data_IF_063149657553
#
_entry.id   IF_063149657553
#
_cell.length_a   1.000
_cell.length_b   1.000
_cell.length_c   1.000
_cell.angle_alpha   90.00
_cell.angle_beta   90.00
_cell.angle_gamma   90.00
#
_symmetry.space_group_name_H-M   'P 1'
#
loop_
_entity.id
_entity.type
_entity.pdbx_description
1 polymer ?
#
# COMPACT_ATOMS: atom_id res chain seq x y z
N UNK A 1 -48.85 1.07 17.72
CA UNK A 1 -47.80 0.54 18.05
C UNK A 1 -46.58 1.19 17.02
N UNK A 2 -45.40 1.55 17.64
CA UNK A 2 -44.68 2.24 17.43
C UNK A 2 -43.10 1.45 16.36
N UNK A 3 -42.63 1.67 15.56
CA UNK A 3 -41.72 0.85 15.46
C UNK A 3 -40.21 1.74 15.86
N UNK A 4 -39.87 1.46 15.94
CA UNK A 4 -38.22 1.92 16.55
C UNK A 4 -37.53 1.81 15.29
N UNK A 5 -37.26 2.84 14.82
CA UNK A 5 -36.04 3.33 14.09
C UNK A 5 -34.56 2.75 14.38
N UNK A 6 -34.62 1.60 13.86
CA UNK A 6 -32.99 1.41 14.28
C UNK A 6 -31.94 2.32 13.73
N UNK A 7 -31.83 3.46 14.82
CA UNK A 7 -30.59 4.03 14.53
C UNK A 7 -29.29 3.40 14.94
N UNK A 8 -28.95 3.16 12.87
CA UNK A 8 -27.69 2.49 12.63
C UNK A 8 -26.27 3.92 13.25
N UNK A 9 -26.21 3.22 14.13
CA UNK A 9 -24.78 4.43 14.58
C UNK A 9 -24.36 4.81 13.05
N UNK A 10 -24.10 5.40 12.30
CA UNK A 10 -22.81 5.29 11.01
C UNK A 10 -21.50 6.05 11.70
N UNK A 11 -20.72 4.84 12.67
CA UNK A 11 -19.50 4.85 12.77
C UNK A 11 -18.66 5.72 11.75
N UNK A 12 -18.38 7.18 12.53
CA UNK A 12 -16.85 7.50 11.41
C UNK A 12 -16.19 7.20 10.85
N UNK A 13 -16.09 6.99 9.48
CA UNK A 13 -15.08 6.45 8.74
C UNK A 13 -13.61 6.78 9.22
N UNK A 14 -12.27 5.95 9.94
CA UNK A 14 -11.38 6.23 10.23
C UNK A 14 -10.08 6.48 9.09
N UNK A 15 -9.35 7.13 9.67
CA UNK A 15 -7.79 7.32 8.69
C UNK A 15 -6.86 7.04 9.40
N UNK A 16 -6.11 5.84 8.91
CA UNK A 16 -5.06 5.17 9.45
C UNK A 16 -3.80 5.53 8.37
N UNK A 17 -2.41 6.43 8.98
CA UNK A 17 -1.31 6.02 8.20
C UNK A 17 -0.39 5.19 8.70
N UNK A 18 -0.57 4.36 7.80
CA UNK A 18 0.51 2.88 8.05
C UNK A 18 2.34 3.20 7.60
N UNK A 19 3.12 3.93 8.09
CA UNK A 19 4.47 3.56 8.23
C UNK A 19 5.58 2.65 8.70
N UNK A 20 6.47 2.17 7.81
CA UNK A 20 7.00 1.31 7.90
C UNK A 20 8.42 1.42 7.35
N UNK A 21 9.67 0.94 8.74
CA UNK A 21 10.69 1.32 8.81
C UNK A 21 11.61 -0.46 8.16
N UNK A 22 12.66 -0.43 7.43
CA UNK A 22 13.07 -1.67 7.70
C UNK A 22 14.17 -1.91 8.71
N UNK A 23 14.79 -0.76 9.40
CA UNK A 23 16.41 -1.32 10.42
C UNK A 23 15.38 0.21 11.18
N UNK A 24 16.40 0.03 12.35
CA UNK A 24 16.26 1.16 13.67
C UNK A 24 17.22 2.46 13.21
N UNK A 25 17.82 2.64 12.39
CA UNK A 25 18.44 3.34 11.33
C UNK A 25 17.57 4.85 10.61
N UNK A 26 16.76 3.83 10.10
CA UNK A 26 16.21 5.04 9.20
C UNK A 26 14.86 5.87 9.71
N UNK A 27 14.56 6.90 9.46
CA UNK A 27 13.76 7.79 10.24
C UNK A 27 12.66 7.05 9.83
N UNK A 28 11.59 7.22 10.34
CA UNK A 28 9.55 7.04 10.12
C UNK A 28 9.13 8.40 10.07
N UNK A 29 9.88 9.59 10.04
CA UNK A 29 9.33 10.49 10.48
C UNK A 29 9.04 11.38 9.11
N UNK A 30 9.77 10.98 8.13
CA UNK A 30 9.24 11.46 6.62
C UNK A 30 7.44 10.94 5.90
N UNK A 31 7.63 9.71 6.34
CA UNK A 31 6.55 9.18 6.54
C UNK A 31 4.87 9.45 7.14
N UNK A 32 5.80 9.97 8.29
CA UNK A 32 4.36 10.49 8.87
C UNK A 32 4.18 12.05 8.49
N UNK A 33 5.10 12.58 8.15
CA UNK A 33 5.02 13.88 8.31
C UNK A 33 4.13 14.05 6.53
N UNK A 34 4.73 13.08 5.48
CA UNK A 34 3.65 13.23 4.57
C UNK A 34 2.21 12.80 4.89
N UNK A 35 2.24 11.89 5.29
CA UNK A 35 0.39 11.59 5.78
C UNK A 35 0.12 12.54 6.31
N UNK A 36 0.43 13.36 7.35
CA UNK A 36 -0.27 14.14 8.16
C UNK A 36 -0.33 15.47 7.21
N UNK A 37 0.50 15.71 6.15
CA UNK A 37 0.16 16.76 5.07
C UNK A 37 -0.94 16.84 4.68
N UNK A 38 -1.56 16.07 4.21
CA UNK A 38 -2.40 15.28 3.59
C UNK A 38 -3.93 14.75 4.23
N UNK A 39 -3.26 13.92 5.27
CA UNK A 39 -4.42 13.70 5.98
C UNK A 39 -4.29 14.31 7.53
N UNK A 40 -4.53 15.01 7.88
CA UNK A 40 -3.51 15.90 9.28
C UNK A 40 -4.80 14.74 10.79
N UNK A 41 -6.04 14.79 10.33
CA UNK A 41 -6.68 13.56 11.76
C UNK A 41 -6.26 11.68 11.40
N UNK A 42 -5.09 11.50 10.43
CA UNK A 42 -5.19 9.97 10.48
C UNK A 42 -4.12 9.65 11.79
N UNK A 43 -5.18 8.21 12.37
CA UNK A 43 -4.44 7.55 12.91
C UNK A 43 -2.66 6.70 12.81
N UNK A 44 -1.53 7.12 13.12
CA UNK A 44 -0.57 6.62 12.48
C UNK A 44 0.05 5.82 13.06
N UNK A 45 -0.29 4.54 12.46
CA UNK A 45 0.59 3.30 12.98
C UNK A 45 1.86 2.78 12.29
N UNK A 46 2.84 2.77 12.86
CA UNK A 46 4.46 2.79 13.05
C UNK A 46 4.95 1.40 13.41
N UNK A 47 5.00 0.91 12.19
CA UNK A 47 6.03 -0.87 12.30
C UNK A 47 7.58 -0.32 11.93
N UNK A 48 7.90 -0.27 13.08
CA UNK A 48 9.63 -0.71 13.57
C UNK A 48 9.97 -2.23 13.38
N UNK A 49 10.28 -2.31 12.33
CA UNK A 49 11.14 -4.03 11.63
C UNK A 49 12.27 -4.11 11.29
N UNK A 50 12.92 -4.71 12.34
CA UNK A 50 14.10 -5.04 12.34
C UNK A 50 14.38 -6.48 12.28
N UNK A 51 14.86 -6.88 10.62
CA UNK A 51 14.74 -8.45 10.73
C UNK A 51 14.12 -8.82 8.96
N UNK A 52 14.54 -10.45 8.99
CA UNK A 52 13.78 -11.25 8.19
C UNK A 52 12.19 -11.88 8.38
N UNK A 53 11.76 -11.57 9.41
CA UNK A 53 10.67 -12.40 9.80
C UNK A 53 9.35 -10.98 9.16
N UNK A 54 8.70 -12.19 8.82
CA UNK A 54 7.54 -11.49 7.77
C UNK A 54 5.93 -10.79 8.99
N UNK A 55 6.40 -11.32 9.88
CA UNK A 55 5.51 -10.67 10.91
C UNK A 55 5.56 -9.63 11.36
N UNK A 56 3.90 -8.58 11.04
CA UNK A 56 3.94 -7.46 11.04
C UNK A 56 3.30 -6.78 12.06
N UNK A 57 3.63 -6.98 13.49
CA UNK A 57 2.32 -6.75 14.52
C UNK A 57 1.63 -5.68 14.23
N UNK A 58 2.34 -4.74 14.51
CA UNK A 58 1.22 -3.31 14.15
C UNK A 58 0.29 -3.68 13.40
N UNK A 59 0.73 -4.02 11.57
CA UNK A 59 -0.35 -4.39 10.68
C UNK A 59 -1.04 -4.74 10.85
N UNK A 60 -0.96 -6.37 11.66
CA UNK A 60 -1.76 -7.02 12.41
C UNK A 60 -2.92 -6.83 13.43
N UNK A 61 -2.38 -5.78 14.14
CA UNK A 61 -3.38 -5.21 14.69
C UNK A 61 -4.66 -4.55 14.37
N UNK A 62 -3.62 -3.54 13.27
CA UNK A 62 -4.33 -2.60 12.58
C UNK A 62 -5.35 -3.05 11.45
N UNK A 63 -4.88 -4.41 10.53
CA UNK A 63 -5.71 -5.06 10.30
C UNK A 63 -7.30 -6.00 10.53
N UNK A 64 -7.01 -6.19 11.73
CA UNK A 64 -8.41 -6.60 12.86
C UNK A 64 -9.29 -5.82 13.09
N UNK A 65 -8.87 -4.42 13.16
CA UNK A 65 -9.79 -3.33 13.16
C UNK A 65 -10.15 -2.96 12.22
N UNK A 66 -9.75 -2.93 11.26
CA UNK A 66 -10.26 -2.26 9.72
C UNK A 66 -11.37 -3.14 9.51
N UNK A 67 -12.59 -1.92 9.67
CA UNK A 67 -13.96 -1.98 8.77
C UNK A 67 -14.02 -1.32 7.50
N UNK A 68 -15.26 -1.77 6.62
CA UNK A 68 -15.86 -1.30 5.50
C UNK A 68 -15.87 0.60 5.92
N UNK A 69 -15.32 1.07 4.81
CA UNK A 69 -15.52 2.58 4.76
C UNK A 69 -14.21 2.81 5.29
N UNK A 70 -13.46 2.07 6.40
CA UNK A 70 -12.53 2.78 6.78
C UNK A 70 -10.95 2.96 5.29
N UNK A 71 -10.39 3.71 5.72
CA UNK A 71 -9.02 4.34 4.84
C UNK A 71 -8.24 3.99 5.70
N UNK A 72 -7.07 3.22 4.65
CA UNK A 72 -5.47 3.00 4.99
C UNK A 72 -4.82 4.02 3.98
N UNK A 73 -3.78 4.79 4.28
CA UNK A 73 -3.17 5.81 3.81
C UNK A 73 -1.46 5.04 3.85
N UNK A 74 -0.78 4.97 3.13
CA UNK A 74 0.92 4.63 3.02
C UNK A 74 1.55 5.79 2.31
N UNK A 75 2.85 5.97 2.53
CA UNK A 75 3.62 6.67 2.17
C UNK A 75 4.05 6.60 0.21
N UNK A 76 3.95 4.59 0.44
CA UNK A 76 4.56 4.53 -1.15
C UNK A 76 4.15 3.14 -1.14
N UNK A 77 3.76 2.82 -1.94
CA UNK A 77 3.19 0.81 -2.63
C UNK A 77 4.30 0.14 -1.67
N UNK A 78 5.91 0.77 -1.80
CA UNK A 78 6.88 -0.60 -0.66
C UNK A 78 6.38 -0.43 0.62
N UNK A 79 5.93 0.59 1.42
CA UNK A 79 5.39 0.23 2.59
C UNK A 79 4.01 -0.73 2.81
N UNK A 80 3.48 -1.14 2.03
CA UNK A 80 2.42 -1.76 2.22
C UNK A 80 2.83 -3.41 2.19
N UNK A 81 3.77 -4.17 0.78
CA UNK A 81 4.70 -4.59 0.44
C UNK A 81 5.93 -4.41 -0.06
N UNK A 82 7.04 -5.53 0.36
CA UNK A 82 8.30 -5.69 -0.85
C UNK A 82 8.38 -6.68 -1.76
N UNK A 83 7.01 -7.18 -1.47
CA UNK A 83 7.02 -8.24 -2.32
C UNK A 83 5.72 -8.30 -3.44
N UNK A 84 6.05 -8.01 -4.49
CA UNK A 84 5.01 -7.71 -5.60
C UNK A 84 3.35 -8.70 -5.46
N UNK A 85 3.62 -9.81 -5.59
CA UNK A 85 2.43 -10.61 -5.34
C UNK A 85 1.41 -11.00 -4.08
N UNK A 86 2.81 -10.86 -3.26
CA UNK A 86 2.04 -10.59 -1.33
C UNK A 86 1.18 -9.38 -1.55
N UNK A 87 1.72 -8.14 -1.84
CA UNK A 87 1.46 -6.72 -2.05
C UNK A 87 0.03 -6.81 -2.94
N UNK A 88 0.13 -7.28 -4.05
CA UNK A 88 -1.29 -7.62 -4.84
C UNK A 88 -2.20 -8.37 -4.56
N UNK A 89 -2.08 -9.34 -4.16
CA UNK A 89 -3.08 -10.22 -3.10
C UNK A 89 -3.83 -9.60 -1.61
N UNK A 90 -2.76 -8.62 -1.18
CA UNK A 90 -3.17 -7.58 0.53
C UNK A 90 -4.44 -6.89 -0.11
N UNK A 91 -3.82 -6.21 -1.60
CA UNK A 91 -4.67 -4.72 -2.06
C UNK A 91 -6.32 -5.55 -2.33
N UNK A 92 -6.03 -6.55 -3.04
CA UNK A 92 -7.60 -7.35 -3.85
C UNK A 92 -8.06 -7.45 -2.39
N UNK A 93 -7.58 -7.97 -1.06
CA UNK A 93 -8.09 -8.47 0.05
C UNK A 93 -8.98 -7.25 0.39
N UNK A 94 -8.16 -6.07 0.80
CA UNK A 94 -8.62 -4.93 1.80
C UNK A 94 -9.45 -4.24 0.77
N UNK A 95 -9.43 -4.19 -0.92
CA UNK A 95 -9.97 -3.66 -1.78
C UNK A 95 -11.78 -4.55 -2.03
N UNK A 96 -11.74 -5.63 -1.34
CA UNK A 96 -13.28 -6.55 -1.49
C UNK A 96 -13.35 -6.73 0.03
N UNK A 97 -12.82 -6.23 1.02
CA UNK A 97 -13.14 -5.60 2.41
C UNK A 97 -14.10 -4.35 2.58
N UNK A 98 -13.83 -3.56 0.93
CA UNK A 98 -14.10 -2.13 1.33
C UNK A 98 -13.55 -0.80 1.90
N UNK A 99 -12.42 -1.28 1.92
CA UNK A 99 -11.24 -0.48 2.89
C UNK A 99 -10.65 -0.18 1.45
N UNK A 100 -10.55 1.56 1.96
CA UNK A 100 -9.91 2.53 0.81
C UNK A 100 -8.52 2.71 0.86
N UNK A 101 -7.93 2.48 0.16
CA UNK A 101 -5.96 2.64 0.08
C UNK A 101 -5.39 3.76 -0.61
N UNK A 102 -5.15 4.27 -0.31
CA UNK A 102 -4.35 5.47 -0.83
C UNK A 102 -2.71 5.22 -1.17
N UNK A 103 -2.11 5.70 -1.78
CA UNK A 103 -0.48 5.62 -2.04
C UNK A 103 -0.43 7.35 -2.38
N UNK A 104 0.42 7.90 -1.45
CA UNK A 104 0.55 9.11 -1.68
C UNK A 104 1.46 9.75 -2.78
N UNK A 105 2.63 8.33 -3.59
CA UNK A 105 3.21 8.75 -4.75
C UNK A 105 3.13 7.65 -5.64
N UNK A 106 1.86 6.86 -5.77
CA UNK A 106 1.32 6.06 -6.61
C UNK A 106 -0.43 5.97 -6.61
N UNK A 107 -0.60 7.49 -6.74
CA UNK A 107 -2.29 7.90 -6.42
C UNK A 107 -2.73 6.67 -8.05
N UNK A 108 -2.32 6.46 -9.09
CA UNK A 108 -2.83 5.94 -9.63
C UNK A 108 -3.24 4.69 -9.69
N UNK A 109 -2.97 4.43 -8.33
CA UNK A 109 -3.37 2.69 -8.36
C UNK A 109 -4.52 3.17 -6.95
N UNK A 110 -4.23 4.00 -6.51
CA UNK A 110 -5.83 4.40 -5.05
C UNK A 110 -7.16 3.61 -5.58
N UNK A 111 -7.67 2.96 -4.64
CA UNK A 111 -8.37 2.20 -4.69
C UNK A 111 -10.00 3.18 -5.10
N UNK A 112 -9.42 4.28 -5.16
CA UNK A 112 -10.46 5.55 -6.03
C UNK A 112 -10.66 5.17 -7.69
N UNK A 113 -9.38 5.27 -8.02
CA UNK A 113 -8.94 5.81 -9.19
C UNK A 113 -9.32 3.97 -9.91
N UNK A 114 -8.88 2.81 -9.03
CA UNK A 114 -9.27 1.60 -9.37
C UNK A 114 -10.80 1.06 -9.74
N UNK A 115 -11.65 1.87 -8.62
CA UNK A 115 -13.09 2.03 -8.56
C UNK A 115 -13.77 2.64 -9.46
N UNK A 116 -13.15 3.49 -10.04
CA UNK A 116 -13.53 4.80 -11.17
C UNK A 116 -13.20 4.23 -12.54
N UNK A 117 -12.14 3.00 -12.74
CA UNK A 117 -11.99 2.07 -13.57
C UNK A 117 -12.77 1.54 -13.76
N UNK A 118 -13.67 0.60 -12.99
CA UNK A 118 -14.56 -0.15 -12.85
C UNK A 118 -16.06 0.36 -13.29
N UNK A 119 -16.15 1.41 -12.63
CA UNK A 119 -17.54 2.17 -12.82
C UNK A 119 -17.48 2.68 -13.97
N UNK A 120 -16.46 2.89 -14.85
CA UNK A 120 -16.91 3.71 -16.35
C UNK A 120 -16.96 2.53 -17.52
N UNK A 121 -17.31 1.07 -16.84
CA UNK A 121 -17.73 -0.27 -17.25
C UNK A 121 -19.03 0.84 -18.38
N UNK A 122 -18.73 0.19 -19.42
CA UNK A 122 -20.20 0.42 -20.69
C UNK A 122 -21.17 0.03 -20.04
N UNK A 123 -22.10 0.91 -20.14
CA UNK A 123 -23.92 0.45 -19.66
C UNK A 123 -24.34 -0.20 -20.57
N UNK A 124 -24.68 -1.70 -19.97
CA UNK A 124 -25.65 -2.25 -21.29
C UNK A 124 -26.35 -1.98 -21.32
N UNK A 125 -27.05 -2.60 -22.58
CA UNK A 125 -28.10 -1.48 -23.08
C UNK A 125 -29.04 -2.56 -23.54
N UNK A 126 -29.43 -3.64 -23.23
CA UNK A 126 -30.36 -4.72 -23.58
C UNK A 126 -30.48 -5.25 -24.80
N UNK A 127 -29.62 -4.80 -25.51
CA UNK A 127 -29.55 -5.29 -27.11
C UNK A 127 -28.29 -6.68 -26.83
N UNK A 128 -28.50 -7.33 -28.14
CA UNK A 128 -27.47 -8.45 -28.67
C UNK A 128 -25.73 -7.83 -28.29
N UNK A 129 -25.39 -6.37 -28.51
CA UNK A 129 -24.38 -5.49 -28.25
C UNK A 129 -23.79 -5.66 -26.89
N UNK A 130 -24.59 -6.35 -26.43
CA UNK A 130 -23.57 -6.46 -25.01
C UNK A 130 -23.04 -7.56 -24.32
N UNK A 131 -23.07 -8.38 -25.45
CA UNK A 131 -22.03 -9.44 -25.50
C UNK A 131 -20.40 -9.12 -25.85
N UNK A 132 -20.32 -8.02 -26.68
CA UNK A 132 -19.47 -7.01 -26.92
C UNK A 132 -18.92 -5.89 -25.58
N UNK A 133 -20.00 -5.35 -25.54
CA UNK A 133 -20.18 -4.38 -23.80
C UNK A 133 -19.35 -5.51 -22.70
N UNK A 134 -19.22 -6.68 -22.51
CA UNK A 134 -19.25 -7.55 -21.46
C UNK A 134 -18.09 -7.37 -21.58
N UNK A 135 -17.40 -8.22 -22.62
CA UNK A 135 -15.98 -8.44 -23.12
C UNK A 135 -14.61 -6.96 -22.56
N UNK A 136 -15.11 -5.85 -23.45
CA UNK A 136 -14.55 -4.53 -23.01
C UNK A 136 -14.54 -4.32 -21.70
N UNK A 137 -15.62 -4.49 -21.03
CA UNK A 137 -15.57 -4.72 -19.33
C UNK A 137 -14.34 -5.30 -18.34
N UNK A 138 -14.46 -6.52 -19.41
CA UNK A 138 -13.84 -7.49 -18.38
C UNK A 138 -12.35 -7.38 -18.76
N UNK A 139 -11.98 -6.72 -20.31
CA UNK A 139 -10.56 -6.80 -20.27
C UNK A 139 -10.04 -4.89 -19.79
N UNK A 140 -11.19 -4.29 -19.73
CA UNK A 140 -11.19 -3.04 -18.77
C UNK A 140 -10.43 -3.29 -17.07
N UNK A 141 -11.54 -4.23 -16.90
CA UNK A 141 -11.10 -4.65 -15.08
C UNK A 141 -9.73 -5.41 -15.42
N UNK A 142 -9.03 -6.31 -16.36
CA UNK A 142 -8.07 -6.93 -16.26
C UNK A 142 -6.90 -6.13 -16.23
N UNK A 143 -7.13 -4.99 -17.19
CA UNK A 143 -6.07 -4.15 -17.64
C UNK A 143 -5.83 -3.14 -16.05
N UNK A 144 -6.87 -2.52 -15.69
CA UNK A 144 -6.79 -2.26 -14.27
C UNK A 144 -6.18 -2.75 -12.86
N UNK A 145 -6.18 -4.21 -12.67
CA UNK A 145 -5.70 -4.96 -12.16
C UNK A 145 -3.84 -5.36 -13.01
N UNK A 146 -3.87 -5.15 -13.65
CA UNK A 146 -2.54 -5.35 -14.34
C UNK A 146 -1.49 -3.95 -13.69
N UNK A 147 -2.15 -2.95 -14.09
CA UNK A 147 -1.48 -1.96 -13.53
C UNK A 147 -1.16 -1.38 -12.00
N UNK A 148 -2.62 -2.12 -10.91
CA UNK A 148 -2.08 -2.27 -9.77
C UNK A 148 -0.64 -3.57 -9.28
N UNK A 149 -0.25 -4.50 -10.65
CA UNK A 149 0.56 -5.26 -10.14
C UNK A 149 2.02 -4.79 -10.58
N UNK A 150 1.86 -4.22 -11.81
CA UNK A 150 2.69 -3.64 -12.17
C UNK A 150 3.40 -2.19 -11.36
N UNK A 151 2.70 -1.92 -10.44
CA UNK A 151 3.67 -0.73 -9.70
C UNK A 151 3.95 -1.70 -8.65
N UNK A 152 3.42 -2.76 -7.98
CA UNK A 152 3.97 -3.55 -6.86
C UNK A 152 5.08 -4.02 -7.76
N UNK A 153 5.17 -4.66 -8.94
CA UNK A 153 6.49 -5.33 -9.28
C UNK A 153 7.74 -3.90 -9.54
N UNK A 154 7.80 -2.87 -10.16
CA UNK A 154 8.38 -1.86 -10.02
C UNK A 154 8.76 -1.18 -8.74
N UNK A 155 8.23 -1.56 -7.82
CA UNK A 155 8.78 -1.15 -6.26
C UNK A 155 9.51 -2.22 -5.95
N UNK A 156 9.29 -3.39 -5.95
CA UNK A 156 10.18 -4.69 -5.74
C UNK A 156 11.34 -4.47 -6.54
N UNK A 157 11.67 -4.36 -7.86
CA UNK A 157 13.00 -4.00 -8.32
C UNK A 157 13.27 -2.83 -7.96
N UNK A 158 12.80 -1.55 -7.51
CA UNK A 158 13.68 -0.70 -7.14
C UNK A 158 14.25 -0.69 -5.61
N UNK A 159 13.84 -1.96 -4.99
CA UNK A 159 14.08 -2.49 -3.61
C UNK A 159 15.56 -2.90 -3.84
N UNK A 160 15.75 -3.88 -5.17
CA UNK A 160 16.40 -4.69 -5.31
C UNK A 160 17.52 -3.94 -5.90
N UNK A 161 17.22 -3.04 -6.73
CA UNK A 161 18.46 -2.05 -6.98
C UNK A 161 19.14 -1.21 -6.04
N UNK A 162 18.43 -0.97 -5.19
CA UNK A 162 18.64 -0.29 -4.25
C UNK A 162 20.10 -1.06 -3.56
N UNK A 163 19.57 -2.05 -2.98
CA UNK A 163 20.35 -3.21 -2.11
C UNK A 163 21.60 -3.49 -3.19
N UNK A 164 21.59 -3.74 -4.15
CA UNK A 164 23.08 -3.95 -5.31
C UNK A 164 23.96 -2.46 -5.06
N UNK A 165 23.39 -1.66 -5.64
CA UNK A 165 23.71 -0.24 -5.63
C UNK A 165 24.65 -0.40 -4.09
N UNK A 166 23.90 -0.42 -3.48
CA UNK A 166 24.49 -0.34 -1.81
C UNK A 166 25.59 -1.12 -1.52
N UNK A 167 25.60 -2.81 -2.11
CA UNK A 167 26.55 -3.57 -1.76
C UNK A 167 27.98 -3.21 -2.82
N UNK A 168 27.68 -2.66 -4.27
CA UNK A 168 28.82 -2.51 -4.88
C UNK A 168 29.49 -1.00 -4.60
N UNK A 169 28.77 -0.51 -4.12
CA UNK A 169 29.26 1.32 -3.29
C UNK A 169 30.19 0.80 -2.13
N UNK A 170 29.62 -0.33 -0.80
CA UNK A 170 30.54 -0.86 -0.35
C UNK A 170 32.18 -1.17 -0.53
N UNK A 171 31.87 -2.29 -1.62
CA UNK A 171 32.70 -3.27 -2.29
C UNK A 171 33.94 -1.96 -2.87
N UNK A 172 33.07 -1.17 -3.63
CA UNK A 172 34.13 0.00 -4.22
C UNK A 172 34.68 1.01 -2.92
N UNK A 173 34.40 1.73 -2.25
CA UNK A 173 34.61 1.63 -0.81
C UNK A 173 35.81 1.21 0.19
N UNK A 174 35.68 -0.30 0.46
CA UNK A 174 36.85 -1.06 0.67
C UNK A 174 37.73 -0.82 -0.38
N UNK A 175 37.92 -1.47 -1.67
CA UNK A 175 38.88 -1.10 -2.68
C UNK A 175 39.60 0.37 -2.61
N UNK A 176 38.69 1.15 -2.04
CA UNK A 176 39.94 2.25 -2.45
C UNK A 176 40.01 3.10 -0.78
N UNK A 177 39.68 1.63 0.13
CA UNK A 177 40.76 1.73 1.23
C UNK A 177 39.87 2.70 2.25
N UNK A 178 38.84 2.91 1.96
CA UNK A 178 37.60 3.23 3.29
C UNK A 178 36.99 2.05 4.13
N UNK A 179 37.37 2.52 5.34
CA UNK A 179 36.40 1.75 6.66
C UNK A 179 35.13 1.94 6.34
N UNK A 180 34.63 0.65 5.79
CA UNK A 180 33.50 0.07 5.94
C UNK A 180 32.98 -0.72 7.24
N UNK A 181 32.03 -0.34 7.61
CA UNK A 181 31.48 -0.64 9.13
C UNK A 181 31.89 0.08 10.31
N UNK A 182 31.47 -0.87 11.85
CA UNK A 182 31.86 0.08 12.97
C UNK A 182 33.62 -0.50 12.91
N UNK A 183 34.51 0.74 13.65
CA UNK A 183 35.80 0.74 13.99
C UNK A 183 36.02 -0.81 14.79
N UNK A 184 36.75 -1.29 14.61
CA UNK A 184 37.38 -2.16 15.53
C UNK A 184 38.17 -1.47 16.93
N UNK A 185 37.24 -2.14 17.84
CA UNK A 185 38.22 -1.53 19.08
C UNK A 185 37.29 0.02 19.97
N UNK A 186 35.97 0.19 19.49
CA UNK A 186 35.36 1.33 20.53
C UNK A 186 33.78 0.45 21.10
N UNK A 187 34.50 -0.45 22.19
CA UNK A 187 33.95 -1.22 22.84
C UNK A 187 33.08 -0.66 23.90
#
# INVERSE_FOLDING_TARGET
MTFGIFDIERRAMSIYGYCRISTAKQSIDRQVRNIRAEYPTAHIVQEAYTGTSILRPEWSKLYRILKEGDTVVFDSVSRMSRNAEEGFSLYEDLYHKGIRLIFLKEHHIDTKTYKKALSGSIAMTGTNVDFILKGINEYLMALAKEQIKLAFEQSEKEVADLHQRTREGLVTAKLNGKQVGRKKGTG
#
